data_IF_838983423389
#
_entry.id   IF_838983423389
#
_cell.length_a   1.000
_cell.length_b   1.000
_cell.length_c   1.000
_cell.angle_alpha   90.00
_cell.angle_beta   90.00
_cell.angle_gamma   90.00
#
_symmetry.space_group_name_H-M   'P 1'
#
loop_
_entity.id
_entity.type
_entity.pdbx_description
1 polymer ?
#
# COMPACT_ATOMS: atom_id res chain seq x y z
N UNK A 1 -22.20 16.85 -14.43
CA UNK A 1 -21.30 16.00 -13.75
C UNK A 1 -20.84 14.63 -13.99
N UNK A 2 -21.06 14.22 -14.79
CA UNK A 2 -20.07 12.53 -15.51
C UNK A 2 -19.26 13.76 -16.25
N UNK A 3 -19.51 14.67 -17.08
CA UNK A 3 -18.43 15.36 -18.04
C UNK A 3 -17.38 15.73 -17.20
N UNK A 4 -17.45 16.06 -15.95
CA UNK A 4 -16.58 16.84 -15.03
C UNK A 4 -15.22 16.06 -14.55
N UNK A 5 -16.21 14.78 -14.09
CA UNK A 5 -15.60 13.73 -13.32
C UNK A 5 -14.76 13.19 -14.49
N UNK A 6 -15.28 13.00 -15.41
CA UNK A 6 -14.14 11.94 -16.51
C UNK A 6 -13.30 13.21 -17.09
N UNK A 7 -12.88 14.23 -17.30
CA UNK A 7 -12.42 14.85 -17.40
C UNK A 7 -11.11 15.14 -16.41
N UNK A 8 -11.65 15.03 -15.13
CA UNK A 8 -10.88 14.93 -14.05
C UNK A 8 -9.88 13.59 -13.81
N UNK A 9 -10.22 12.69 -14.10
CA UNK A 9 -10.02 11.39 -14.43
C UNK A 9 -8.55 11.29 -15.70
N UNK A 10 -9.13 12.09 -16.35
CA UNK A 10 -8.17 12.47 -17.77
C UNK A 10 -6.87 12.87 -17.11
N UNK A 11 -7.22 14.06 -16.28
CA UNK A 11 -6.02 14.83 -15.83
C UNK A 11 -5.58 14.38 -14.77
N UNK A 12 -5.79 13.66 -13.83
CA UNK A 12 -4.90 12.54 -13.00
C UNK A 12 -4.14 11.17 -13.80
N UNK A 13 -4.92 11.26 -15.11
CA UNK A 13 -3.75 10.17 -15.62
C UNK A 13 -2.74 10.80 -16.01
N UNK A 14 -2.59 12.01 -16.80
CA UNK A 14 -1.68 12.76 -17.70
C UNK A 14 -0.71 13.73 -16.51
N UNK A 15 -1.21 13.60 -14.95
CA UNK A 15 -0.41 14.15 -13.97
C UNK A 15 0.69 12.53 -13.65
N UNK A 16 0.87 11.42 -14.47
CA UNK A 16 1.14 10.14 -14.37
C UNK A 16 2.69 10.72 -14.61
N UNK A 17 2.82 11.23 -15.30
CA UNK A 17 3.82 11.75 -16.18
C UNK A 17 4.69 12.54 -15.20
N UNK A 18 4.14 13.22 -14.68
CA UNK A 18 5.06 14.34 -14.08
C UNK A 18 5.20 13.53 -12.09
N UNK A 19 5.04 12.02 -12.17
CA UNK A 19 5.52 11.77 -10.75
C UNK A 19 6.98 11.53 -11.03
N UNK A 20 7.63 10.98 -9.51
CA UNK A 20 9.29 10.57 -9.71
C UNK A 20 8.57 9.64 -9.55
N UNK A 21 10.03 8.54 -10.17
CA UNK A 21 9.98 7.14 -10.71
C UNK A 21 10.56 6.43 -8.71
N UNK A 22 11.11 7.71 -7.84
CA UNK A 22 11.88 7.22 -6.25
C UNK A 22 10.57 7.51 -5.47
N UNK A 23 9.16 8.09 -6.01
CA UNK A 23 8.19 8.08 -5.04
C UNK A 23 7.12 6.76 -5.31
N UNK A 24 7.52 6.06 -6.80
CA UNK A 24 6.40 5.01 -6.31
C UNK A 24 5.00 5.42 -6.30
N UNK A 25 4.69 6.20 -6.76
CA UNK A 25 3.16 6.41 -6.47
C UNK A 25 2.38 5.67 -7.14
N UNK A 26 1.05 5.35 -6.88
CA UNK A 26 -0.05 4.59 -7.17
C UNK A 26 -1.07 5.47 -6.85
N UNK A 27 -2.22 5.86 -7.87
CA UNK A 27 -3.40 5.99 -7.61
C UNK A 27 -4.18 5.31 -8.71
N UNK A 28 -5.67 5.25 -8.16
CA UNK A 28 -6.41 4.39 -8.60
C UNK A 28 -7.51 5.02 -8.70
N UNK A 29 -8.32 5.59 -8.99
CA UNK A 29 -9.77 6.86 -8.98
C UNK A 29 -10.78 5.67 -10.15
N UNK A 30 -12.12 6.14 -8.65
CA UNK A 30 -12.66 5.00 -9.44
C UNK A 30 -14.23 6.11 -9.64
N UNK A 31 -15.38 5.72 -10.32
CA UNK A 31 -16.76 6.54 -10.19
C UNK A 31 -17.60 5.48 -9.11
N UNK A 32 -17.92 6.37 -8.29
CA UNK A 32 -18.63 5.17 -7.36
C UNK A 32 -20.10 5.66 -7.23
N UNK A 33 -20.51 6.65 -8.08
CA UNK A 33 -22.06 6.61 -8.35
C UNK A 33 -21.59 7.88 -9.57
N UNK A 34 -22.40 7.47 -10.86
CA UNK A 34 -21.76 7.99 -12.09
C UNK A 34 -23.27 8.31 -12.75
N UNK A 35 -24.81 8.31 -12.59
CA UNK A 35 -26.14 8.02 -12.63
C UNK A 35 -26.79 7.40 -12.43
N UNK A 36 -27.70 6.88 -13.16
CA UNK A 36 -29.33 5.78 -12.81
C UNK A 36 -29.85 5.84 -13.82
N UNK A 37 -29.82 6.78 -14.84
CA UNK A 37 -30.43 6.28 -16.43
C UNK A 37 -29.96 6.81 -17.33
N UNK A 38 -29.70 6.53 -18.72
CA UNK A 38 -28.87 6.86 -19.84
C UNK A 38 -29.50 8.06 -20.17
N UNK A 39 -30.76 8.61 -19.85
CA UNK A 39 -31.37 9.66 -20.83
C UNK A 39 -31.28 11.11 -19.71
N UNK A 40 -31.08 10.79 -18.85
CA UNK A 40 -30.87 11.77 -17.64
C UNK A 40 -29.24 12.18 -17.23
N UNK A 41 -29.49 13.64 -17.74
CA UNK A 41 -27.75 14.04 -16.88
C UNK A 41 -27.73 14.03 -15.81
N UNK A 42 -26.54 13.18 -15.12
CA UNK A 42 -26.27 13.21 -13.74
C UNK A 42 -26.10 14.74 -13.16
N UNK A 43 -27.14 15.17 -11.97
CA UNK A 43 -26.24 16.21 -11.20
C UNK A 43 -25.31 16.12 -9.97
N UNK A 44 -25.33 15.07 -10.13
CA UNK A 44 -23.95 14.40 -8.84
C UNK A 44 -23.19 13.06 -9.30
N UNK A 45 -21.76 13.09 -9.20
CA UNK A 45 -21.01 12.00 -9.25
C UNK A 45 -20.28 11.79 -8.41
N UNK A 46 -19.86 10.89 -7.82
CA UNK A 46 -19.04 10.99 -7.07
C UNK A 46 -18.00 9.68 -7.21
N UNK A 47 -16.77 10.34 -7.04
CA UNK A 47 -15.48 9.83 -7.57
C UNK A 47 -14.74 9.73 -6.40
N UNK A 48 -14.39 8.01 -6.11
CA UNK A 48 -13.48 7.85 -4.96
C UNK A 48 -11.49 7.55 -5.22
N UNK A 49 -10.72 8.09 -4.67
CA UNK A 49 -8.97 7.78 -5.19
C UNK A 49 -8.16 7.47 -4.05
N UNK A 50 -7.91 6.82 -4.17
CA UNK A 50 -6.24 5.99 -3.26
C UNK A 50 -5.23 6.81 -3.71
N UNK A 51 -4.22 7.59 -3.06
CA UNK A 51 -3.04 7.80 -2.96
C UNK A 51 -2.35 6.91 -1.94
N UNK A 52 -1.23 6.67 -2.57
CA UNK A 52 0.10 5.66 -2.43
C UNK A 52 1.53 6.13 -2.77
N UNK A 53 1.95 6.45 -2.23
CA UNK A 53 3.40 6.33 -2.20
C UNK A 53 4.52 5.90 -1.50
N UNK A 54 5.90 6.19 -1.62
CA UNK A 54 6.95 5.39 -0.71
C UNK A 54 7.28 6.51 0.07
N UNK A 55 6.63 7.41 0.71
CA UNK A 55 6.94 8.74 1.87
C UNK A 55 5.76 9.49 2.00
N UNK A 56 5.19 9.71 3.25
CA UNK A 56 4.35 10.57 3.57
C UNK A 56 4.16 11.92 2.38
N UNK A 57 5.45 12.37 2.36
CA UNK A 57 5.41 13.87 1.63
C UNK A 57 5.02 13.49 0.59
N UNK A 58 5.56 12.49 -0.23
CA UNK A 58 5.14 12.39 -1.27
C UNK A 58 3.72 11.54 -1.56
N UNK A 59 2.63 11.40 -0.86
CA UNK A 59 1.82 11.32 -0.62
C UNK A 59 0.46 12.38 -0.78
N UNK A 60 1.17 13.12 0.45
CA UNK A 60 0.95 14.94 -0.07
C UNK A 60 0.68 15.60 -0.91
N UNK A 61 2.15 15.57 -1.59
CA UNK A 61 2.10 16.12 -2.44
C UNK A 61 1.44 15.42 -3.65
N UNK A 62 1.22 14.53 -4.09
CA UNK A 62 0.61 14.15 -5.00
C UNK A 62 -1.07 14.21 -5.15
N UNK A 63 -1.51 14.30 -3.67
CA UNK A 63 -2.79 14.20 -3.02
C UNK A 63 -2.80 15.62 -3.85
N UNK A 64 -2.44 17.03 -3.78
CA UNK A 64 -2.65 18.21 -3.70
C UNK A 64 -2.76 18.24 -5.38
N UNK A 65 -1.78 17.45 -5.99
CA UNK A 65 -1.61 17.38 -7.62
C UNK A 65 -3.10 16.86 -8.35
N UNK A 66 -4.14 16.00 -7.61
CA UNK A 66 -4.64 15.06 -7.91
C UNK A 66 -5.91 15.96 -7.71
N UNK A 67 -5.99 16.87 -6.19
CA UNK A 67 -7.05 17.82 -6.05
C UNK A 67 -7.01 18.89 -6.97
N UNK A 68 -6.09 19.87 -7.47
CA UNK A 68 -5.78 20.36 -8.55
C UNK A 68 -6.52 20.07 -10.00
N UNK A 69 -6.14 18.75 -10.00
CA UNK A 69 -6.45 18.42 -11.23
C UNK A 69 -7.83 18.41 -11.33
N UNK A 70 -9.15 17.66 -10.09
CA UNK A 70 -10.46 17.49 -10.06
C UNK A 70 -10.81 19.00 -10.19
N UNK A 71 -10.43 20.33 -9.50
CA UNK A 71 -11.00 21.52 -9.10
C UNK A 71 -11.12 21.93 -10.64
N UNK A 72 -9.48 21.57 -10.96
CA UNK A 72 -9.52 22.26 -12.39
C UNK A 72 -10.70 21.79 -13.73
N UNK A 73 -10.66 20.59 -13.57
CA UNK A 73 -11.58 19.77 -14.66
C UNK A 73 -13.40 20.35 -14.64
N UNK A 74 -13.61 20.32 -13.43
CA UNK A 74 -14.57 20.98 -12.68
C UNK A 74 -15.09 22.35 -12.83
N UNK A 75 -13.68 23.12 -12.53
CA UNK A 75 -14.31 24.52 -13.44
C UNK A 75 -14.66 24.66 -14.58
N UNK A 76 -13.37 24.04 -15.17
CA UNK A 76 -13.68 23.95 -16.82
C UNK A 76 -14.72 23.50 -16.97
N UNK A 77 -16.18 22.69 -16.35
CA UNK A 77 -16.98 22.24 -17.12
C UNK A 77 -18.65 22.56 -16.17
N UNK A 78 -17.74 23.92 -15.98
CA UNK A 78 -19.05 24.69 -14.41
C UNK A 78 -19.41 23.72 -13.95
N UNK A 79 -19.04 23.02 -13.34
CA UNK A 79 -19.67 21.95 -12.38
C UNK A 79 -19.24 22.77 -10.75
N UNK A 80 -19.37 22.37 -9.88
CA UNK A 80 -19.37 22.60 -8.17
C UNK A 80 -18.50 21.19 -8.26
N UNK A 81 -17.46 21.27 -6.91
CA UNK A 81 -16.72 20.32 -6.47
C UNK A 81 -16.51 20.33 -5.20
N UNK A 82 -17.21 18.69 -3.96
CA UNK A 82 -16.37 19.12 -2.88
C UNK A 82 -15.32 17.51 -2.90
N UNK A 83 -14.01 18.03 -2.28
CA UNK A 83 -13.98 16.98 -1.82
C UNK A 83 -13.63 17.12 -0.55
N UNK A 84 -13.35 15.66 -0.25
CA UNK A 84 -13.18 15.02 1.70
C UNK A 84 -12.02 14.41 0.98
N UNK A 85 -11.10 14.33 2.27
CA UNK A 85 -10.41 13.74 2.26
C UNK A 85 -9.73 13.29 3.52
N UNK A 86 -9.51 11.74 3.88
CA UNK A 86 -9.32 10.92 5.49
C UNK A 86 -7.57 10.46 5.02
N UNK A 87 -7.43 10.27 6.04
CA UNK A 87 -6.02 9.52 6.25
C UNK A 87 -6.10 7.83 6.05
N UNK A 88 -5.18 7.28 4.73
CA UNK A 88 -4.75 5.93 5.05
C UNK A 88 -4.16 5.45 5.74
N UNK A 89 -3.31 4.15 5.78
CA UNK A 89 -2.53 3.92 6.47
C UNK A 89 -0.78 4.60 5.75
N UNK A 90 -0.08 4.83 6.48
CA UNK A 90 0.83 5.04 6.28
C UNK A 90 1.92 4.41 5.43
N UNK A 91 2.99 4.81 4.58
CA UNK A 91 3.77 4.10 4.02
C UNK A 91 4.54 3.25 5.21
N UNK A 92 4.81 1.78 4.53
CA UNK A 92 5.75 0.75 5.56
C UNK A 92 7.16 0.84 5.31
N UNK A 93 7.82 1.27 6.38
CA UNK A 93 9.04 1.03 6.62
C UNK A 93 9.68 0.13 7.44
N UNK A 94 9.66 -1.32 6.68
CA UNK A 94 10.54 -2.63 7.56
C UNK A 94 12.04 -1.67 8.02
N UNK A 95 11.98 -2.26 9.41
CA UNK A 95 13.83 -2.04 9.38
C UNK A 95 14.75 -3.63 9.28
N UNK A 96 15.45 -2.93 8.92
CA UNK A 96 16.75 -3.49 7.88
C UNK A 96 17.05 -4.55 8.96
N UNK A 97 17.59 -4.15 10.08
CA UNK A 97 18.29 -5.00 11.23
C UNK A 97 17.21 -6.57 11.55
N UNK A 98 15.77 -6.18 12.04
CA UNK A 98 15.36 -6.75 12.03
C UNK A 98 14.60 -7.89 10.34
N UNK A 99 14.81 -7.34 9.60
CA UNK A 99 14.76 -7.99 8.38
C UNK A 99 16.02 -8.88 8.61
N UNK A 100 17.49 -8.78 8.44
CA UNK A 100 18.28 -9.94 8.54
C UNK A 100 18.33 -10.58 9.91
N UNK A 101 17.83 -10.55 11.07
CA UNK A 101 17.52 -11.77 11.99
C UNK A 101 16.40 -12.59 11.46
N UNK A 102 15.35 -11.80 10.72
CA UNK A 102 14.23 -12.74 10.25
C UNK A 102 14.62 -14.28 9.28
N UNK A 103 15.58 -13.27 8.35
CA UNK A 103 16.27 -14.22 6.97
C UNK A 103 17.17 -15.15 8.13
N UNK A 104 17.99 -15.16 9.02
CA UNK A 104 18.75 -15.72 9.93
C UNK A 104 18.16 -16.56 10.55
N UNK A 105 16.90 -16.61 11.01
CA UNK A 105 16.09 -17.14 11.20
C UNK A 105 15.13 -18.58 10.63
N UNK A 106 14.92 -18.00 9.49
CA UNK A 106 14.32 -18.59 8.07
C UNK A 106 15.49 -19.45 7.74
N UNK A 107 16.68 -19.24 7.53
CA UNK A 107 17.63 -19.60 7.37
C UNK A 107 18.21 -21.22 8.49
N UNK A 108 17.74 -20.54 9.73
CA UNK A 108 17.32 -22.12 10.62
C UNK A 108 16.62 -23.13 10.44
N UNK A 109 15.57 -22.47 9.56
CA UNK A 109 13.99 -23.86 9.41
C UNK A 109 14.38 -24.20 7.88
N UNK A 110 15.02 -23.71 6.86
CA UNK A 110 15.33 -24.21 6.12
C UNK A 110 16.47 -23.99 5.19
N UNK A 111 17.94 -24.38 5.48
CA UNK A 111 19.50 -24.35 5.34
C UNK A 111 19.23 -24.63 3.68
N UNK A 112 18.56 -25.17 3.27
CA UNK A 112 19.03 -25.71 1.20
C UNK A 112 17.94 -24.04 0.59
N UNK A 113 17.74 -23.31 1.46
CA UNK A 113 16.77 -22.62 0.57
C UNK A 113 16.74 -21.19 1.63
N UNK A 114 18.14 -20.35 1.85
CA UNK A 114 18.18 -19.47 2.64
C UNK A 114 17.73 -18.13 1.76
N UNK A 115 17.14 -17.03 2.42
CA UNK A 115 16.92 -15.92 1.79
C UNK A 115 17.28 -14.88 2.34
N UNK A 116 17.34 -13.68 1.64
CA UNK A 116 18.54 -12.26 1.71
C UNK A 116 16.84 -11.27 2.57
N UNK A 117 17.30 -10.35 2.99
CA UNK A 117 16.32 -8.79 2.68
C UNK A 117 16.55 -8.51 1.65
N UNK A 118 14.89 -8.37 1.13
CA UNK A 118 15.14 -7.46 -0.11
C UNK A 118 14.69 -5.95 0.49
N UNK A 119 14.97 -5.29 -0.54
CA UNK A 119 15.20 -3.88 -0.49
C UNK A 119 14.22 -3.61 -1.42
N UNK A 120 13.38 -4.22 -1.85
CA UNK A 120 12.48 -3.62 -3.13
C UNK A 120 11.07 -2.65 -2.30
N UNK A 121 10.83 -1.79 -2.23
CA UNK A 121 9.64 -0.95 -2.21
C UNK A 121 8.54 -1.79 -2.61
N UNK A 122 7.31 -2.21 -1.32
CA UNK A 122 6.57 -2.58 -2.20
C UNK A 122 5.11 -1.61 -2.10
N UNK A 123 4.07 -2.04 -3.03
CA UNK A 123 3.40 -1.02 -2.83
C UNK A 123 2.03 -1.13 -1.95
N UNK A 124 2.10 -2.16 -1.27
CA UNK A 124 0.90 -2.79 -0.44
C UNK A 124 1.25 -1.51 0.66
N UNK A 125 0.29 -1.51 1.41
CA UNK A 125 -0.15 -0.88 2.89
C UNK A 125 -0.89 -1.22 3.89
N UNK A 126 -0.53 -1.47 4.55
CA UNK A 126 -1.49 -2.05 6.31
C UNK A 126 -1.15 -1.47 7.33
N UNK A 127 -1.74 -1.83 8.30
CA UNK A 127 -1.60 -1.10 9.72
C UNK A 127 -0.30 -0.87 9.76
N UNK A 128 0.72 -1.83 9.63
CA UNK A 128 2.09 -2.00 10.50
C UNK A 128 2.55 -0.44 9.64
N UNK A 129 2.17 0.10 8.69
CA UNK A 129 2.76 1.43 8.03
C UNK A 129 2.77 2.22 9.36
N UNK A 130 1.52 2.70 10.19
CA UNK A 130 1.55 3.49 11.12
C UNK A 130 2.20 3.38 12.21
N UNK A 131 1.87 1.86 12.18
CA UNK A 131 3.37 1.21 13.53
C UNK A 131 4.85 1.73 13.39
N UNK A 132 5.20 1.95 12.15
CA UNK A 132 6.61 2.18 11.50
C UNK A 132 6.81 3.14 11.58
N UNK A 133 6.10 4.22 11.45
CA UNK A 133 6.18 5.50 11.64
C UNK A 133 6.81 5.96 13.72
N UNK A 134 6.73 5.10 13.94
CA UNK A 134 6.89 5.29 15.43
C UNK A 134 7.76 4.52 16.53
N UNK A 135 8.33 3.24 15.99
CA UNK A 135 8.65 2.26 16.46
C UNK A 135 9.61 1.28 14.80
N UNK A 136 10.93 0.53 15.56
CA UNK A 136 11.34 -0.27 14.44
C UNK A 136 10.07 -1.61 14.22
N UNK A 137 9.54 -2.17 13.20
CA UNK A 137 9.03 -3.26 12.52
C UNK A 137 9.35 -3.82 11.57
N UNK A 138 9.26 -5.43 11.41
CA UNK A 138 9.22 -5.93 10.44
C UNK A 138 7.49 -6.73 9.84
N UNK A 139 7.91 -6.89 8.59
CA UNK A 139 6.56 -7.57 8.35
C UNK A 139 6.60 -7.94 6.91
N UNK A 140 7.07 -9.23 7.00
CA UNK A 140 7.49 -10.22 6.26
C UNK A 140 6.56 -10.81 5.33
N UNK A 141 6.58 -11.48 4.64
CA UNK A 141 5.75 -12.47 3.68
C UNK A 141 6.07 -14.09 4.03
N UNK A 142 5.63 -14.61 4.22
CA UNK A 142 5.34 -16.62 4.48
C UNK A 142 4.91 -16.91 2.82
N UNK A 143 5.34 -18.21 2.66
CA UNK A 143 4.83 -19.00 1.61
C UNK A 143 4.03 -20.11 2.23
N UNK A 144 3.43 -20.29 1.90
CA UNK A 144 2.24 -21.29 1.93
C UNK A 144 0.33 -20.96 1.31
N UNK A 145 0.28 -20.20 0.73
CA UNK A 145 -0.57 -19.34 -0.40
C UNK A 145 -0.91 -20.22 -1.49
N UNK A 146 -1.90 -19.98 -2.02
CA UNK A 146 -2.07 -20.21 -3.52
C UNK A 146 -2.94 -19.04 -4.15
N UNK A 147 -2.91 -18.87 -5.53
CA UNK A 147 -4.23 -18.07 -5.68
C UNK A 147 -3.51 -17.00 -6.06
N UNK A 148 -4.28 -15.84 -6.73
CA UNK A 148 -4.42 -14.28 -6.74
C UNK A 148 -4.57 -13.82 -5.66
N UNK A 149 -3.66 -13.01 -5.32
CA UNK A 149 -4.32 -11.79 -3.73
C UNK A 149 -5.47 -11.19 -4.24
N UNK A 150 -6.35 -10.96 -3.26
CA UNK A 150 -7.54 -10.54 -3.73
C UNK A 150 -8.32 -11.36 -4.09
N UNK A 151 -8.30 -12.40 -5.11
CA UNK A 151 -9.55 -13.15 -5.49
C UNK A 151 -10.41 -14.08 -4.98
N UNK A 152 -11.42 -14.77 -5.66
CA UNK A 152 -12.06 -16.22 -4.63
C UNK A 152 -11.13 -17.32 -4.67
N UNK A 153 -10.44 -17.46 -5.50
CA UNK A 153 -9.40 -18.52 -5.58
C UNK A 153 -8.18 -18.95 -4.57
N UNK A 154 -7.70 -17.47 -3.51
CA UNK A 154 -6.90 -17.21 -3.23
C UNK A 154 -7.29 -18.30 -1.98
N UNK A 155 -6.13 -19.06 -1.37
CA UNK A 155 -5.97 -20.09 -0.26
C UNK A 155 -4.98 -20.79 0.16
N UNK A 156 -4.80 -21.43 1.52
CA UNK A 156 -3.93 -21.85 2.23
C UNK A 156 -3.71 -22.93 1.24
N UNK A 157 -2.80 -23.26 1.03
CA UNK A 157 -2.19 -24.73 0.10
C UNK A 157 -1.44 -25.65 1.11
N UNK A 158 -0.57 -25.19 1.67
CA UNK A 158 -0.15 -25.46 3.05
C UNK A 158 0.25 -24.98 4.42
N UNK A 159 -1.01 -25.66 5.37
CA UNK A 159 -0.40 -25.52 6.37
C UNK A 159 0.55 -25.06 7.33
N UNK A 160 1.12 -25.95 6.89
CA UNK A 160 3.08 -26.36 7.59
C UNK A 160 3.22 -25.23 7.49
N UNK A 161 3.59 -24.26 5.95
CA UNK A 161 4.26 -23.27 5.46
C UNK A 161 3.77 -22.07 5.98
N UNK A 162 2.67 -22.07 5.59
CA UNK A 162 1.52 -20.72 5.85
C UNK A 162 1.42 -20.48 7.32
N UNK A 163 1.30 -21.46 8.05
CA UNK A 163 0.78 -21.09 9.85
C UNK A 163 2.01 -21.99 10.47
N UNK A 164 2.35 -23.02 10.96
CA UNK A 164 3.62 -23.57 11.01
C UNK A 164 5.06 -23.00 11.11
N UNK A 165 5.56 -22.79 10.01
CA UNK A 165 6.76 -22.34 10.02
C UNK A 165 6.70 -20.98 9.86
N UNK A 166 5.97 -20.24 9.76
CA UNK A 166 5.93 -18.54 10.15
C UNK A 166 5.96 -18.42 11.38
N UNK A 167 4.97 -18.90 12.38
CA UNK A 167 5.21 -19.25 13.87
C UNK A 167 6.61 -19.25 14.28
N UNK A 168 6.97 -20.32 13.82
CA UNK A 168 8.42 -20.96 14.47
C UNK A 168 9.38 -19.69 13.91
N UNK A 169 9.49 -19.00 12.68
CA UNK A 169 10.65 -18.21 12.11
C UNK A 169 10.08 -16.82 13.32
N UNK A 170 8.75 -16.47 13.29
CA UNK A 170 8.48 -15.26 14.36
C UNK A 170 9.42 -15.82 15.84
N UNK A 171 9.15 -16.94 16.71
CA UNK A 171 9.88 -16.81 17.68
C UNK A 171 10.91 -17.27 17.62
N UNK A 172 11.84 -17.56 16.67
CA UNK A 172 13.44 -17.75 16.53
C UNK A 172 13.68 -16.18 16.24
N UNK A 173 13.35 -15.53 15.08
CA UNK A 173 13.60 -14.08 15.54
C UNK A 173 13.34 -13.19 16.55
N UNK A 174 12.39 -13.47 17.33
CA UNK A 174 12.53 -12.71 18.68
C UNK A 174 13.66 -13.61 20.11
N UNK A 175 13.60 -15.05 20.16
CA UNK A 175 15.07 -15.03 20.20
C UNK A 175 16.41 -14.60 20.34
N UNK A 176 16.33 -14.23 18.96
CA UNK A 176 17.64 -13.86 18.25
C UNK A 176 17.48 -12.56 19.07
N UNK A 177 16.54 -11.82 18.56
CA UNK A 177 16.15 -9.89 19.50
C UNK A 177 16.62 -9.89 20.64
N UNK A 178 16.31 -11.15 21.81
CA UNK A 178 16.50 -11.19 22.87
C UNK A 178 17.75 -12.02 23.52
N UNK A 179 18.36 -12.67 22.49
CA UNK A 179 20.26 -12.88 23.02
C UNK A 179 21.02 -11.79 23.44
N UNK A 180 21.82 -12.29 24.18
CA UNK A 180 22.84 -11.37 24.72
C UNK A 180 22.50 -10.08 25.55
N UNK A 181 21.25 -9.86 26.44
CA UNK A 181 20.85 -9.06 27.28
C UNK A 181 19.38 -8.29 26.18
N UNK A 182 19.22 -8.91 25.26
CA UNK A 182 18.29 -8.26 24.39
C UNK A 182 19.26 -7.25 23.75
N UNK A 183 20.31 -7.06 23.44
CA UNK A 183 21.50 -6.15 22.84
C UNK A 183 20.43 -5.51 21.36
N UNK A 184 19.93 -6.58 20.54
CA UNK A 184 19.27 -5.95 19.06
C UNK A 184 17.94 -5.46 19.30
N UNK A 185 17.20 -5.64 20.84
CA UNK A 185 16.02 -4.77 20.76
C UNK A 185 16.20 -3.70 21.26
N UNK A 186 17.40 -3.07 21.73
CA UNK A 186 17.86 -1.51 22.71
C UNK A 186 18.04 -0.78 21.84
#
# INVERSE_FOLDING_TARGET
ALYAATQGLNAINALRETFREEDYVRTHPIITQGGSVPNAIPSKVVVENMVRAATIDAVIATNEKINRAMAGAAAAMGAGLKITERAGYSPLYNNWRMGELFCQAAGLLDPEHPIEPGDEWSTGCTDMGDVSAFMPVLHPYCKGAAGPAHSDDYEIASVEKACVNSAKVQLLTMELLLENGAAEAK
#
